data_IF_707625956208
#
_entry.id   IF_707625956208
#
_cell.length_a   1.000
_cell.length_b   1.000
_cell.length_c   1.000
_cell.angle_alpha   90.00
_cell.angle_beta   90.00
_cell.angle_gamma   90.00
#
_symmetry.space_group_name_H-M   'P 1'
#
loop_
_entity.id
_entity.type
_entity.pdbx_description
1 polymer ?
#
# COMPACT_ATOMS: atom_id res chain seq x y z
N UNK A 1 19.47 -8.83 13.03
CA UNK A 1 19.40 -10.20 12.99
C UNK A 1 19.77 -9.98 10.86
N UNK A 2 20.68 -11.14 10.27
CA UNK A 2 21.00 -11.23 9.32
C UNK A 2 20.17 -11.86 9.06
N UNK A 3 19.34 -11.52 7.46
CA UNK A 3 18.30 -12.46 6.45
C UNK A 3 19.26 -13.29 5.91
N UNK A 4 18.85 -14.73 6.03
CA UNK A 4 19.56 -15.91 5.45
C UNK A 4 18.70 -16.30 4.24
N UNK A 5 17.31 -16.37 4.17
CA UNK A 5 16.09 -16.52 2.92
C UNK A 5 15.85 -15.48 2.57
N UNK A 6 16.02 -15.10 1.11
CA UNK A 6 15.56 -13.32 0.69
C UNK A 6 14.66 -14.01 -0.95
N UNK A 7 13.92 -13.50 -0.89
CA UNK A 7 12.59 -13.41 -1.87
C UNK A 7 12.78 -12.43 -2.46
N UNK A 8 13.44 -12.54 -3.86
CA UNK A 8 13.08 -12.10 -5.00
C UNK A 8 11.64 -11.54 -5.43
N UNK A 9 10.88 -10.25 -5.75
CA UNK A 9 9.49 -10.23 -6.33
C UNK A 9 10.04 -9.23 -7.88
N UNK A 10 10.60 -9.17 -8.71
CA UNK A 10 10.66 -8.61 -9.42
C UNK A 10 9.29 -7.92 -10.37
N UNK A 11 9.49 -6.94 -10.71
CA UNK A 11 8.25 -6.24 -11.74
C UNK A 11 8.50 -6.34 -13.08
N UNK A 12 7.26 -7.20 -14.12
CA UNK A 12 8.50 -7.74 -15.69
C UNK A 12 7.55 -6.41 -16.72
N UNK A 13 7.37 -5.73 -15.86
CA UNK A 13 6.61 -5.06 -16.71
C UNK A 13 8.05 -3.64 -16.51
N UNK A 14 8.86 -3.73 -15.64
CA UNK A 14 9.69 -2.83 -15.38
C UNK A 14 11.23 -2.93 -15.39
N UNK A 15 11.66 -4.37 -14.88
CA UNK A 15 12.61 -4.92 -15.13
C UNK A 15 12.76 -5.98 -16.21
N UNK A 16 13.25 -5.25 -17.53
CA UNK A 16 13.29 -5.56 -18.05
C UNK A 16 14.24 -6.86 -18.81
N UNK A 17 14.16 -8.16 -18.86
CA UNK A 17 14.60 -9.66 -19.05
C UNK A 17 15.06 -9.80 -17.65
N UNK A 18 14.41 -8.63 -16.92
CA UNK A 18 14.69 -9.55 -15.43
C UNK A 18 16.26 -9.16 -14.65
N UNK A 19 17.16 -8.06 -15.63
CA UNK A 19 18.32 -7.84 -15.20
C UNK A 19 18.82 -7.63 -13.81
N UNK A 20 18.17 -6.41 -13.08
CA UNK A 20 18.34 -5.76 -11.97
C UNK A 20 18.29 -7.12 -11.19
N UNK A 21 16.91 -7.83 -11.26
CA UNK A 21 16.79 -8.68 -10.37
C UNK A 21 17.69 -9.66 -10.56
N UNK A 22 18.25 -10.29 -11.58
CA UNK A 22 19.78 -11.18 -11.47
C UNK A 22 20.63 -11.06 -10.62
N UNK A 23 21.27 -9.35 -11.35
CA UNK A 23 22.03 -8.56 -10.37
C UNK A 23 22.00 -8.78 -8.98
N UNK A 24 20.97 -8.53 -8.48
CA UNK A 24 20.95 -8.31 -6.98
C UNK A 24 20.92 -9.74 -6.47
N UNK A 25 20.11 -10.84 -7.54
CA UNK A 25 20.79 -12.48 -6.84
C UNK A 25 21.85 -12.74 -6.88
N UNK A 26 22.15 -12.94 -7.74
CA UNK A 26 24.03 -12.97 -7.48
C UNK A 26 24.88 -12.64 -6.68
N UNK A 27 24.91 -11.17 -6.51
CA UNK A 27 25.60 -10.27 -5.28
C UNK A 27 25.00 -11.47 -3.96
N UNK A 28 23.81 -11.35 -3.50
CA UNK A 28 23.38 -11.77 -2.29
C UNK A 28 23.27 -13.40 -2.65
N UNK A 29 23.73 -14.01 -3.18
CA UNK A 29 24.10 -15.80 -3.04
C UNK A 29 25.85 -15.40 -3.07
N UNK A 30 26.15 -14.79 -3.63
CA UNK A 30 27.88 -14.30 -3.36
C UNK A 30 28.03 -13.92 -1.88
N UNK A 31 27.35 -13.52 -1.32
CA UNK A 31 27.15 -13.00 0.36
C UNK A 31 26.95 -14.57 1.31
N UNK A 32 26.10 -15.35 0.43
CA UNK A 32 25.80 -16.43 1.40
C UNK A 32 24.38 -16.72 1.68
N UNK A 33 23.82 -15.88 0.80
CA UNK A 33 22.76 -15.57 0.80
C UNK A 33 21.46 -16.81 0.28
N UNK A 34 20.66 -17.56 0.42
CA UNK A 34 19.49 -18.31 -0.47
C UNK A 34 18.61 -17.25 -0.64
N UNK A 35 18.52 -17.47 -1.98
CA UNK A 35 17.58 -16.45 -2.58
C UNK A 35 16.39 -17.39 -3.51
N UNK A 36 15.25 -16.98 -3.65
CA UNK A 36 14.23 -17.05 -4.83
C UNK A 36 13.57 -16.43 -5.37
N UNK A 37 13.05 -16.33 -6.14
CA UNK A 37 12.69 -15.36 -7.62
C UNK A 37 11.14 -15.88 -7.65
N UNK A 38 10.35 -14.73 -7.48
CA UNK A 38 8.94 -14.84 -7.27
C UNK A 38 8.01 -13.82 -7.78
N UNK A 39 7.18 -14.10 -8.50
CA UNK A 39 6.25 -12.84 -9.52
C UNK A 39 5.49 -12.47 -8.10
N UNK A 40 4.77 -11.19 -8.15
CA UNK A 40 4.18 -10.21 -7.69
C UNK A 40 2.42 -10.18 -8.19
N UNK A 41 3.13 -10.76 -9.52
CA UNK A 41 1.55 -10.79 -10.54
C UNK A 41 1.74 -12.17 -10.99
N UNK A 42 0.59 -12.80 -11.17
CA UNK A 42 0.86 -13.61 -12.16
C UNK A 42 0.33 -13.89 -13.09
N UNK A 43 1.66 -14.17 -14.08
CA UNK A 43 1.50 -14.01 -15.65
C UNK A 43 1.99 -15.44 -15.58
N UNK A 44 1.30 -16.32 -16.58
CA UNK A 44 1.86 -17.51 -16.92
C UNK A 44 2.57 -17.75 -17.79
N UNK A 45 3.71 -18.58 -17.94
CA UNK A 45 4.71 -18.91 -19.00
C UNK A 45 5.74 -17.88 -18.33
N UNK A 46 6.01 -16.62 -17.61
CA UNK A 46 6.83 -15.70 -17.52
C UNK A 46 7.84 -16.46 -17.02
N UNK A 47 9.10 -16.02 -17.18
CA UNK A 47 10.05 -16.56 -16.20
C UNK A 47 11.16 -18.08 -16.86
N UNK A 48 10.54 -18.84 -17.35
CA UNK A 48 10.62 -19.88 -18.06
C UNK A 48 11.48 -19.90 -19.01
N UNK A 49 11.23 -18.66 -20.39
CA UNK A 49 11.52 -18.33 -21.26
C UNK A 49 12.98 -17.33 -20.80
N UNK A 50 13.39 -16.61 -19.18
CA UNK A 50 14.35 -15.99 -19.10
C UNK A 50 14.87 -17.18 -18.40
N UNK A 51 14.92 -17.99 -18.39
CA UNK A 51 15.88 -19.24 -17.64
C UNK A 51 15.89 -18.96 -16.27
N UNK A 52 15.01 -18.41 -15.42
CA UNK A 52 14.66 -17.86 -13.94
C UNK A 52 13.65 -19.00 -13.46
N UNK A 53 13.79 -20.15 -12.26
CA UNK A 53 13.11 -20.52 -11.92
C UNK A 53 12.64 -19.69 -11.05
N UNK A 54 11.14 -20.01 -11.31
CA UNK A 54 10.07 -19.19 -10.28
C UNK A 54 9.20 -19.75 -9.64
N UNK A 55 9.16 -19.24 -8.57
CA UNK A 55 8.44 -20.08 -7.39
C UNK A 55 7.29 -19.49 -7.09
N UNK A 56 6.25 -20.23 -6.55
CA UNK A 56 4.75 -19.89 -5.68
C UNK A 56 5.28 -18.63 -4.89
N UNK A 57 4.96 -17.65 -4.26
CA UNK A 57 5.38 -16.58 -3.54
C UNK A 57 4.29 -17.25 -1.91
N UNK A 58 3.39 -17.44 -2.59
CA UNK A 58 2.53 -18.27 -0.57
C UNK A 58 3.72 -19.13 -0.49
N UNK A 59 4.56 -20.02 -1.21
CA UNK A 59 4.54 -21.47 -0.14
C UNK A 59 6.17 -20.60 0.21
N UNK A 60 6.53 -19.69 -0.68
CA UNK A 60 8.44 -19.35 -0.31
C UNK A 60 8.03 -18.46 1.17
N UNK A 61 7.30 -17.30 1.12
CA UNK A 61 7.01 -16.23 2.16
C UNK A 61 6.99 -17.05 3.55
N UNK A 62 6.73 -18.10 3.97
CA UNK A 62 6.59 -18.71 4.97
C UNK A 62 7.92 -18.75 5.88
N UNK A 63 9.09 -19.07 5.01
CA UNK A 63 10.26 -19.47 5.43
C UNK A 63 11.56 -18.16 4.85
N UNK A 64 10.80 -17.05 4.27
CA UNK A 64 11.57 -16.08 4.48
C UNK A 64 12.33 -15.36 5.59
N UNK A 65 13.11 -14.63 5.33
CA UNK A 65 13.81 -13.63 6.77
C UNK A 65 13.12 -12.16 5.83
N UNK A 66 13.34 -12.04 4.51
CA UNK A 66 13.34 -10.85 3.83
C UNK A 66 13.19 -10.53 2.27
N UNK A 67 11.72 -9.80 1.86
CA UNK A 67 11.38 -10.01 0.38
C UNK A 67 11.89 -8.65 -0.21
N UNK A 68 12.50 -8.67 -1.57
CA UNK A 68 13.15 -7.85 -2.09
C UNK A 68 12.00 -7.47 -3.30
N UNK A 69 11.43 -6.43 -3.08
CA UNK A 69 10.65 -5.90 -4.29
C UNK A 69 11.31 -4.43 -5.23
N UNK A 70 11.42 -5.34 -6.26
CA UNK A 70 11.84 -4.70 -7.72
C UNK A 70 10.62 -3.66 -8.65
N UNK A 71 10.57 -2.41 -7.88
CA UNK A 71 9.85 -1.46 -8.89
C UNK A 71 9.54 -0.44 -8.13
N UNK A 72 8.21 0.49 -8.10
CA UNK A 72 7.71 1.01 -7.49
C UNK A 72 6.85 1.16 -5.94
N UNK A 73 6.12 2.07 -5.70
CA UNK A 73 5.25 2.00 -4.52
C UNK A 73 4.32 1.08 -4.88
N UNK A 74 3.78 1.29 -6.11
CA UNK A 74 2.55 -0.14 -5.97
C UNK A 74 2.94 -1.20 -6.20
N UNK A 75 4.10 -1.25 -6.46
CA UNK A 75 4.86 -3.42 -6.41
C UNK A 75 4.72 -3.30 -5.06
N UNK A 76 5.45 -2.47 -4.24
CA UNK A 76 5.32 -2.84 -2.71
C UNK A 76 3.76 -2.89 -1.70
N UNK A 77 3.30 -1.40 -2.58
CA UNK A 77 1.40 -1.90 -2.61
C UNK A 77 0.59 -3.42 -2.46
N UNK A 78 1.17 -3.65 -3.40
CA UNK A 78 0.43 -5.04 -3.64
C UNK A 78 1.30 -6.35 -3.36
N UNK A 79 2.43 -6.05 -2.91
CA UNK A 79 2.44 -7.02 -1.75
C UNK A 79 2.85 -7.09 -0.31
N UNK A 80 2.16 -5.93 -0.04
CA UNK A 80 1.93 -5.57 1.44
C UNK A 80 0.72 -6.35 2.42
N UNK A 81 0.13 -6.83 1.62
CA UNK A 81 -0.86 -7.67 2.52
C UNK A 81 0.04 -9.26 2.56
N UNK A 82 0.79 -9.51 1.93
CA UNK A 82 1.08 -11.00 1.86
C UNK A 82 2.22 -10.93 3.02
N UNK A 83 3.49 -9.55 3.06
CA UNK A 83 4.44 -9.53 3.26
C UNK A 83 4.05 -9.13 5.15
N UNK A 84 2.84 -8.76 4.93
CA UNK A 84 2.26 -7.71 6.82
C UNK A 84 1.94 -9.81 7.20
N UNK A 85 0.76 -10.69 6.61
CA UNK A 85 0.08 -11.51 7.12
C UNK A 85 1.29 -12.62 7.48
N UNK A 86 2.79 -12.77 6.91
CA UNK A 86 3.93 -13.36 7.40
C UNK A 86 4.82 -12.50 8.42
N UNK A 87 4.73 -11.06 8.60
CA UNK A 87 5.68 -10.20 9.40
C UNK A 87 6.72 -10.65 9.14
N UNK A 88 6.55 -10.61 7.62
CA UNK A 88 8.28 -10.33 6.72
C UNK A 88 8.40 -9.15 5.97
N UNK A 89 9.04 -8.48 6.64
CA UNK A 89 10.42 -7.54 6.30
C UNK A 89 10.20 -6.96 4.57
N UNK A 90 10.07 -5.83 4.07
CA UNK A 90 9.93 -5.58 2.33
C UNK A 90 11.41 -4.67 2.50
N UNK A 91 12.20 -4.83 1.14
CA UNK A 91 12.68 -3.70 0.87
C UNK A 91 12.53 -3.51 -0.36
N UNK A 92 12.42 -2.28 -0.88
CA UNK A 92 11.95 -1.80 -2.30
C UNK A 92 13.45 -1.45 -3.03
N UNK A 93 13.80 -1.90 -4.30
CA UNK A 93 14.09 -0.99 -5.35
C UNK A 93 13.44 -0.40 -6.18
N UNK A 94 13.68 0.90 -6.50
CA UNK A 94 12.83 1.58 -7.34
C UNK A 94 13.04 1.25 -8.70
N UNK A 95 12.53 1.18 -9.97
CA UNK A 95 13.13 0.92 -10.93
C UNK A 95 12.31 2.10 -12.15
N UNK A 96 11.97 3.01 -11.52
CA UNK A 96 11.33 4.62 -11.71
C UNK A 96 11.17 5.76 -11.16
N UNK A 97 10.38 6.86 -11.32
CA UNK A 97 10.29 7.65 -10.38
C UNK A 97 10.52 7.55 -8.92
N UNK A 98 11.16 8.10 -8.07
CA UNK A 98 11.35 7.67 -6.65
C UNK A 98 10.16 7.69 -5.64
N UNK A 99 10.27 6.77 -5.21
CA UNK A 99 8.51 6.59 -4.29
C UNK A 99 9.06 7.04 -2.83
N UNK A 100 8.21 6.49 -1.91
CA UNK A 100 8.43 7.00 -0.44
C UNK A 100 8.09 5.75 0.38
N UNK A 101 8.00 5.06 -0.69
CA UNK A 101 8.27 3.54 0.27
C UNK A 101 9.48 2.72 -0.08
N UNK A 102 9.98 3.08 -1.27
CA UNK A 102 11.65 2.62 -2.08
C UNK A 102 12.60 2.36 -1.03
N UNK A 103 13.53 2.02 -1.08
CA UNK A 103 14.66 2.50 -0.07
C UNK A 103 15.99 2.57 -1.30
N UNK A 104 16.51 2.03 -2.46
CA UNK A 104 17.14 1.73 -3.25
C UNK A 104 16.78 2.31 -4.61
N UNK A 105 17.52 3.08 -4.88
CA UNK A 105 17.75 3.12 -6.53
C UNK A 105 18.85 2.02 -7.85
N UNK A 106 18.34 1.52 -8.75
CA UNK A 106 19.48 0.79 -9.32
C UNK A 106 20.97 1.17 -9.18
N UNK A 107 21.27 2.21 -9.22
CA UNK A 107 22.69 2.77 -8.89
C UNK A 107 23.11 2.62 -7.57
N UNK A 108 22.31 2.14 -6.84
CA UNK A 108 22.33 1.64 -5.36
C UNK A 108 22.76 0.62 -4.88
N UNK A 109 22.53 -0.73 -5.82
CA UNK A 109 22.31 -1.70 -5.50
C UNK A 109 24.05 -2.60 -4.52
N UNK A 110 24.95 -2.03 -5.13
CA UNK A 110 25.54 -2.35 -4.01
C UNK A 110 25.33 -2.36 -2.35
N UNK A 111 24.61 -1.54 -1.98
CA UNK A 111 24.05 -1.07 -0.41
C UNK A 111 23.56 -2.56 -0.43
N UNK A 112 23.12 -3.53 -1.00
CA UNK A 112 22.83 -4.40 -0.50
C UNK A 112 23.54 -5.47 0.32
N UNK A 113 24.94 -5.13 0.52
CA UNK A 113 25.76 -5.99 1.06
C UNK A 113 25.59 -5.45 2.14
N UNK A 114 24.77 -4.62 2.85
CA UNK A 114 24.24 -3.93 4.43
C UNK A 114 23.48 -4.91 4.89
N UNK A 115 22.62 -5.87 4.41
CA UNK A 115 22.05 -6.65 4.33
C UNK A 115 22.67 -7.93 4.97
N UNK A 116 23.72 -8.21 4.60
CA UNK A 116 24.86 -9.27 4.96
C UNK A 116 25.34 -9.40 6.16
N UNK A 117 25.70 -7.85 6.45
CA UNK A 117 26.39 -6.90 7.34
C UNK A 117 25.44 -7.21 8.96
N UNK A 118 23.82 -6.86 8.83
CA UNK A 118 22.66 -6.77 9.47
C UNK A 118 22.70 -5.09 9.40
N UNK A 119 23.91 -4.36 8.93
CA UNK A 119 23.55 -3.00 8.80
C UNK A 119 22.04 -2.47 8.42
N UNK A 120 21.31 -2.45 9.09
CA UNK A 120 19.92 -1.91 8.54
C UNK A 120 18.74 -1.85 9.92
N UNK A 121 17.78 -0.75 9.70
CA UNK A 121 16.66 -1.07 10.21
C UNK A 121 15.12 -1.52 9.77
N UNK A 122 14.27 -1.64 10.59
CA UNK A 122 13.32 -1.70 10.04
C UNK A 122 12.24 -0.56 10.64
N UNK A 123 11.58 -0.38 9.79
CA UNK A 123 10.28 0.85 9.87
C UNK A 123 9.14 -0.12 9.97
N UNK A 124 8.19 0.32 10.63
CA UNK A 124 6.90 -0.37 11.00
C UNK A 124 5.80 0.89 10.54
N UNK A 125 5.10 0.73 9.37
CA UNK A 125 3.87 1.20 8.72
C UNK A 125 2.67 0.64 9.51
N UNK A 126 1.83 1.44 9.96
CA UNK A 126 0.36 0.59 10.35
C UNK A 126 -0.50 0.37 8.99
N UNK A 127 -1.52 -0.37 9.22
CA UNK A 127 -2.60 -1.05 8.23
C UNK A 127 -3.68 -0.84 9.28
N UNK A 128 -4.49 -1.24 7.53
CA UNK A 128 -5.90 -0.94 8.07
C UNK A 128 -6.84 -2.12 8.13
N UNK A 129 -7.78 -2.59 8.88
CA UNK A 129 -8.63 -3.91 8.38
C UNK A 129 -9.52 -3.15 7.98
N UNK A 130 -10.12 -3.73 6.96
CA UNK A 130 -11.33 -3.12 6.02
C UNK A 130 -12.60 -4.28 6.20
N UNK A 131 -13.82 -4.31 6.34
CA UNK A 131 -14.56 -4.63 6.42
C UNK A 131 -15.95 -4.82 5.79
N UNK A 132 -17.02 -5.38 5.62
CA UNK A 132 -18.11 -5.21 4.88
C UNK A 132 -19.30 -6.14 5.45
N UNK A 133 -20.03 -5.01 6.36
CA UNK A 133 -21.39 -5.89 6.61
C UNK A 133 -22.35 -5.52 6.33
N UNK A 134 -22.84 -6.23 6.03
CA UNK A 134 -24.48 -7.30 4.95
C UNK A 134 -25.45 -8.01 6.18
N UNK A 135 -26.07 -7.39 6.41
CA UNK A 135 -27.17 -7.54 7.71
C UNK A 135 -26.42 -8.35 9.07
N UNK A 136 -25.85 -7.46 9.56
CA UNK A 136 -24.87 -8.19 10.05
C UNK A 136 -23.97 -9.21 10.03
N UNK A 137 -23.62 -9.53 9.39
CA UNK A 137 -22.86 -10.83 8.89
C UNK A 137 -21.72 -10.09 7.88
N UNK A 138 -20.14 -10.49 8.25
CA UNK A 138 -19.34 -9.76 7.47
C UNK A 138 -19.37 -10.87 6.07
N UNK A 139 -19.18 -10.28 4.87
CA UNK A 139 -19.23 -10.07 3.49
C UNK A 139 -18.33 -10.10 2.88
N UNK A 140 -17.16 -9.45 2.94
CA UNK A 140 -16.16 -9.22 2.92
C UNK A 140 -14.97 -8.50 3.93
N UNK A 141 -13.72 -8.98 4.00
CA UNK A 141 -12.65 -8.04 4.43
C UNK A 141 -11.44 -7.85 3.79
N UNK A 142 -10.40 -6.96 4.18
CA UNK A 142 -9.18 -7.12 3.44
C UNK A 142 -8.50 -6.21 4.70
N UNK A 143 -7.18 -5.99 4.23
CA UNK A 143 -6.24 -5.47 4.77
C UNK A 143 -5.64 -4.26 3.83
N UNK A 144 -5.48 -3.09 3.94
CA UNK A 144 -4.80 -1.90 3.35
C UNK A 144 -3.06 -1.35 3.68
N UNK A 145 -2.75 -0.72 2.97
CA UNK A 145 -1.30 -0.17 3.48
C UNK A 145 -1.55 1.83 3.54
N UNK A 146 -1.92 1.55 2.16
CA UNK A 146 -2.99 3.20 2.11
C UNK A 146 -4.12 3.32 2.45
N UNK A 147 -4.97 2.99 1.63
CA UNK A 147 -6.40 3.45 1.83
C UNK A 147 -7.82 2.01 1.47
N UNK A 148 -8.76 3.28 2.23
CA UNK A 148 -9.65 1.88 1.93
C UNK A 148 -11.21 3.30 1.23
N UNK A 149 -11.24 3.24 0.06
CA UNK A 149 -12.40 4.08 -1.05
C UNK A 149 -13.38 3.79 -1.22
N UNK A 150 -14.29 4.24 -1.08
CA UNK A 150 -16.05 4.05 -0.64
C UNK A 150 -16.34 5.25 -2.21
N UNK A 151 -16.52 4.40 -3.11
CA UNK A 151 -17.14 5.74 -4.12
C UNK A 151 -18.03 5.10 -5.31
N UNK A 152 -18.33 6.37 -5.78
CA UNK A 152 -19.74 6.10 -6.79
C UNK A 152 -18.97 5.13 -8.39
N UNK A 153 -19.33 4.61 -8.57
CA UNK A 153 -19.03 4.08 -10.06
C UNK A 153 -20.02 4.72 -11.38
N UNK A 154 -21.19 5.11 -11.08
CA UNK A 154 -21.64 6.02 -11.75
C UNK A 154 -21.11 7.22 -12.58
N UNK A 155 -20.67 7.47 -13.45
CA UNK A 155 -20.31 9.30 -14.15
C UNK A 155 -21.92 9.78 -13.73
N UNK A 156 -21.31 11.18 -13.33
CA UNK A 156 -22.43 12.21 -13.28
C UNK A 156 -23.24 12.18 -12.49
N UNK A 157 -23.34 10.72 -10.98
CA UNK A 157 -24.02 10.82 -9.99
C UNK A 157 -23.25 11.30 -8.63
N UNK A 158 -24.13 12.37 -7.62
CA UNK A 158 -23.62 12.17 -6.49
C UNK A 158 -23.94 10.94 -5.35
N UNK A 159 -23.13 10.46 -4.79
CA UNK A 159 -23.20 9.81 -3.68
C UNK A 159 -24.01 10.58 -2.65
N UNK A 160 -24.30 9.50 -1.06
CA UNK A 160 -24.57 10.26 -0.12
C UNK A 160 -23.71 9.25 0.55
N UNK A 161 -23.05 9.73 1.59
CA UNK A 161 -22.41 8.93 2.95
C UNK A 161 -22.51 9.37 4.00
N UNK A 162 -22.86 8.63 4.88
CA UNK A 162 -23.40 8.83 6.37
C UNK A 162 -21.90 8.09 7.08
N UNK A 163 -21.09 9.15 7.22
CA UNK A 163 -19.47 8.71 8.19
C UNK A 163 -20.18 8.34 9.93
N UNK A 164 -19.77 7.50 10.40
CA UNK A 164 -19.88 7.41 11.60
C UNK A 164 -18.60 6.80 12.45
N UNK A 165 -18.38 7.20 13.65
CA UNK A 165 -17.50 6.57 14.64
C UNK A 165 -17.92 6.26 15.61
N UNK A 166 -17.63 5.46 16.77
CA UNK A 166 -17.98 4.69 17.89
C UNK A 166 -18.96 6.20 18.85
N UNK A 167 -18.47 7.28 18.56
CA UNK A 167 -19.23 8.36 19.66
C UNK A 167 -20.08 8.54 18.90
N UNK A 168 -20.91 7.97 17.36
CA UNK A 168 -22.09 8.81 16.90
C UNK A 168 -22.01 9.51 15.47
N UNK A 169 -22.08 10.31 14.95
CA UNK A 169 -21.88 10.13 13.46
C UNK A 169 -21.35 11.20 13.53
N UNK A 170 -20.05 11.02 12.72
CA UNK A 170 -19.03 12.63 12.70
C UNK A 170 -19.85 13.57 11.62
N UNK A 171 -20.04 12.62 10.02
CA UNK A 171 -20.34 13.87 9.55
C UNK A 171 -21.84 13.11 8.25
N UNK A 172 -21.68 14.45 7.54
CA UNK A 172 -22.39 13.25 6.07
C UNK A 172 -21.78 14.14 4.96
N UNK A 173 -21.30 13.11 4.20
CA UNK A 173 -20.68 13.49 2.87
C UNK A 173 -21.33 13.20 1.76
N UNK A 174 -21.70 14.07 0.30
CA UNK A 174 -22.55 14.50 -0.89
C UNK A 174 -21.36 14.75 -1.72
N UNK A 175 -21.09 13.62 -2.62
CA UNK A 175 -19.62 13.90 -3.74
C UNK A 175 -19.23 12.39 -4.45
N UNK A 176 -18.10 12.94 -4.91
CA UNK A 176 -17.90 11.59 -5.87
C UNK A 176 -17.39 10.19 -5.08
N UNK A 177 -17.17 10.39 -3.30
CA UNK A 177 -17.09 9.26 -2.37
C UNK A 177 -16.13 9.59 -1.20
N UNK A 178 -15.76 8.73 -1.12
CA UNK A 178 -14.54 9.28 0.60
C UNK A 178 -13.08 8.10 0.78
N UNK A 179 -12.09 8.51 1.23
CA UNK A 179 -11.26 7.82 1.17
C UNK A 179 -10.86 7.97 2.79
N UNK A 180 -10.62 6.54 3.59
CA UNK A 180 -10.24 6.27 4.82
C UNK A 180 -8.97 5.98 4.65
N UNK A 181 -7.60 7.31 5.20
CA UNK A 181 -6.34 6.42 4.83
C UNK A 181 -5.24 6.26 5.98
N UNK A 182 -4.12 5.45 6.18
CA UNK A 182 -3.07 5.69 6.61
C UNK A 182 -2.05 6.78 6.52
N UNK A 183 -1.54 7.11 7.61
CA UNK A 183 -0.47 8.02 7.16
C UNK A 183 0.64 7.77 5.88
N UNK A 184 1.10 6.44 5.85
CA UNK A 184 1.58 5.93 4.37
C UNK A 184 0.55 6.32 3.19
N UNK A 185 -1.02 6.12 3.29
CA UNK A 185 -1.95 6.53 2.33
C UNK A 185 -1.96 8.01 1.88
N UNK A 186 -1.02 8.89 2.67
CA UNK A 186 -1.78 10.43 3.17
C UNK A 186 -0.86 10.93 1.89
N UNK A 187 -0.01 10.36 1.46
CA UNK A 187 0.69 11.05 -0.16
C UNK A 187 0.34 9.89 -1.38
N UNK A 188 -0.95 9.16 -1.58
CA UNK A 188 -1.32 8.17 -2.41
C UNK A 188 -2.47 9.50 -2.52
N UNK A 189 -3.43 8.60 -2.81
CA UNK A 189 -4.99 9.10 -3.30
C UNK A 189 -5.65 9.83 -2.22
N UNK A 190 -5.41 9.86 -1.13
CA UNK A 190 -5.87 10.85 -0.20
C UNK A 190 -5.27 12.05 -1.12
N UNK A 191 -3.65 12.41 -1.18
CA UNK A 191 -3.28 13.62 -1.34
C UNK A 191 -4.39 14.32 -2.07
N UNK A 192 -4.31 13.29 -3.32
CA UNK A 192 -5.21 13.82 -4.83
C UNK A 192 -6.14 14.56 -4.69
N UNK A 193 -6.89 14.04 -3.40
CA UNK A 193 -8.12 14.42 -3.33
C UNK A 193 -8.20 15.36 -2.29
N UNK A 194 -6.70 16.34 -1.84
CA UNK A 194 -7.01 17.00 -1.11
C UNK A 194 -7.04 16.67 0.66
N UNK A 195 -6.32 16.22 1.15
CA UNK A 195 -6.08 15.65 2.27
C UNK A 195 -4.68 15.82 2.54
N UNK A 196 -4.36 16.12 4.03
CA UNK A 196 -3.55 16.19 4.63
C UNK A 196 -2.06 15.33 4.27
N UNK A 197 -0.65 16.07 3.96
CA UNK A 197 0.32 14.82 4.06
C UNK A 197 0.63 14.81 5.77
N UNK A 198 0.75 13.64 5.92
CA UNK A 198 1.34 12.82 6.93
C UNK A 198 2.10 12.55 7.56
N UNK A 199 3.08 12.17 8.25
CA UNK A 199 4.67 11.45 8.30
C UNK A 199 3.90 10.57 8.45
N UNK A 200 4.48 9.28 7.48
CA UNK A 200 4.35 7.90 7.21
C UNK A 200 4.51 6.82 8.82
N UNK A 201 5.24 7.27 9.89
CA UNK A 201 5.45 6.91 10.98
C UNK A 201 4.59 7.17 11.80
N UNK A 202 3.50 7.88 11.72
CA UNK A 202 2.78 8.61 12.57
C UNK A 202 1.44 7.52 12.65
N UNK A 203 0.75 7.63 13.66
CA UNK A 203 -0.40 6.90 14.03
C UNK A 203 -1.53 7.80 14.32
N UNK A 204 -2.85 7.38 12.81
CA UNK A 204 -3.64 8.22 12.50
C UNK A 204 -4.61 7.63 11.27
N UNK A 205 -5.63 7.82 11.70
CA UNK A 205 -6.78 7.63 10.98
C UNK A 205 -7.20 8.80 9.81
N UNK A 206 -6.87 8.74 8.32
CA UNK A 206 -7.38 10.34 7.61
C UNK A 206 -8.48 9.82 7.04
N UNK A 207 -9.67 11.08 7.14
CA UNK A 207 -11.03 10.80 5.96
C UNK A 207 -10.76 11.91 5.21
N UNK A 208 -10.57 11.78 3.78
CA UNK A 208 -10.41 12.78 2.91
C UNK A 208 -11.58 12.63 2.08
N UNK A 209 -12.52 13.69 1.76
CA UNK A 209 -13.57 13.48 1.10
C UNK A 209 -13.58 13.75 -0.56
N UNK A 210 -13.96 13.29 -1.18
CA UNK A 210 -13.73 13.31 -2.93
C UNK A 210 -14.64 14.02 -3.76
N UNK A 211 -14.04 14.80 -4.20
CA UNK A 211 -14.91 16.34 -4.56
C UNK A 211 -16.03 16.44 -4.41
N UNK A 212 -15.91 16.70 -3.10
CA UNK A 212 -17.60 17.02 -2.34
C UNK A 212 -18.34 18.65 -2.56
N UNK A 213 -19.35 18.14 -2.69
CA UNK A 213 -20.35 19.21 -3.46
C UNK A 213 -20.24 20.65 -2.10
N UNK A 214 -20.54 19.91 -0.94
CA UNK A 214 -20.27 20.68 0.23
C UNK A 214 -19.20 21.81 0.23
N UNK A 215 -19.15 23.06 0.55
CA UNK A 215 -18.39 24.05 0.71
C UNK A 215 -17.73 23.80 2.22
N UNK A 216 -18.28 23.14 2.90
CA UNK A 216 -18.04 23.10 4.39
C UNK A 216 -17.31 21.38 5.01
N UNK A 217 -17.13 20.42 3.81
CA UNK A 217 -16.70 19.65 3.43
C UNK A 217 -15.21 19.60 3.63
N UNK A 218 -14.61 18.99 5.42
CA UNK A 218 -12.84 18.69 5.47
C UNK A 218 -12.61 17.71 5.42
N UNK A 219 -11.17 17.43 5.45
CA UNK A 219 -10.59 16.18 5.87
C UNK A 219 -10.62 15.91 7.33
N UNK A 220 -10.01 14.87 8.00
CA UNK A 220 -10.42 14.68 9.22
C UNK A 220 -9.09 14.11 9.71
N UNK A 221 -8.21 14.00 10.64
CA UNK A 221 -7.18 13.25 11.20
C UNK A 221 -7.92 13.03 12.87
N UNK A 222 -8.07 11.48 12.94
CA UNK A 222 -8.26 11.38 13.97
C UNK A 222 -7.80 9.72 14.40
N UNK A 223 -7.90 10.20 15.61
CA UNK A 223 -7.08 8.66 16.29
C UNK A 223 -7.09 7.59 15.71
N UNK A 224 -6.18 6.82 16.07
CA UNK A 224 -5.80 5.29 15.21
C UNK A 224 -6.56 4.51 16.32
N UNK A 225 -7.63 4.76 17.29
CA UNK A 225 -8.16 3.96 18.23
C UNK A 225 -9.82 4.06 17.41
N UNK A 226 -9.91 4.90 16.88
CA UNK A 226 -11.48 5.14 16.03
C UNK A 226 -11.70 3.90 14.96
N UNK A 227 -12.90 3.39 14.97
CA UNK A 227 -13.56 2.69 13.88
C UNK A 227 -14.44 3.14 13.05
N UNK A 228 -14.07 3.62 12.13
CA UNK A 228 -14.78 3.92 10.76
C UNK A 228 -15.86 3.52 10.26
N UNK A 229 -17.44 4.53 10.10
CA UNK A 229 -18.22 3.33 9.50
C UNK A 229 -18.76 4.31 8.45
N UNK A 230 -18.55 3.53 7.43
CA UNK A 230 -19.39 4.55 6.29
C UNK A 230 -20.60 3.35 5.61
N UNK A 231 -21.75 4.36 5.66
CA UNK A 231 -22.59 3.68 5.12
C UNK A 231 -23.29 4.44 3.97
N UNK A 232 -24.01 4.05 2.61
CA UNK A 232 -24.10 4.83 1.55
C UNK A 232 -25.78 4.23 1.33
N UNK A 233 -26.45 5.72 1.61
CA UNK A 233 -28.31 5.43 1.32
C UNK A 233 -28.68 4.92 0.32
N UNK A 234 -28.14 4.91 -1.04
CA UNK A 234 -28.46 4.41 -2.00
C UNK A 234 -28.03 3.64 -3.40
N UNK A 235 -26.72 3.17 -2.13
CA UNK A 235 -26.06 2.25 -2.72
C UNK A 235 -26.45 1.70 -3.91
N UNK A 236 -27.48 0.66 -4.02
CA UNK A 236 -28.29 0.00 -4.87
C UNK A 236 -28.36 0.72 -6.20
N UNK A 237 -28.87 1.60 -6.15
CA UNK A 237 -29.10 2.84 -7.16
C UNK A 237 -28.15 3.79 -8.19
N UNK A 238 -26.65 3.84 -7.48
CA UNK A 238 -25.96 4.81 -7.47
C UNK A 238 -24.49 4.12 -8.06
N UNK A 239 -24.95 2.48 -7.34
CA UNK A 239 -23.16 1.59 -7.99
C UNK A 239 -22.48 2.20 -6.86
N UNK A 240 -22.47 1.89 -5.53
CA UNK A 240 -21.48 1.88 -4.78
C UNK A 240 -20.50 1.05 -4.40
N UNK A 241 -18.92 1.16 -4.99
CA UNK A 241 -18.05 0.59 -4.77
C UNK A 241 -16.68 0.68 -3.46
N UNK A 242 -16.76 -0.06 -3.27
CA UNK A 242 -15.49 -0.45 -1.95
C UNK A 242 -13.92 -0.87 -2.90
N UNK A 243 -12.78 0.10 -3.13
CA UNK A 243 -11.60 -0.54 -3.38
C UNK A 243 -10.80 -0.23 -2.41
N UNK A 244 -9.71 -1.60 -2.13
CA UNK A 244 -8.96 -1.38 -1.09
C UNK A 244 -7.27 -1.15 -1.78
N UNK A 245 -6.47 -0.66 -1.08
CA UNK A 245 -5.17 -0.61 -2.29
C UNK A 245 -5.27 -0.82 -3.63
N UNK A 246 -6.53 0.53 -3.86
CA UNK A 246 -6.51 0.34 -5.46
C UNK A 246 -6.66 -1.31 -6.19
N UNK A 247 -7.22 -2.31 -5.55
CA UNK A 247 -7.30 -3.69 -5.95
C UNK A 247 -8.63 -3.79 -6.43
N UNK A 248 -9.34 -4.57 -6.37
CA UNK A 248 -10.15 -5.67 -7.16
C UNK A 248 -11.31 -4.41 -6.54
N UNK A 249 -12.83 -3.72 -7.01
CA UNK A 249 -13.70 -3.22 -6.82
C UNK A 249 -14.82 -4.22 -6.02
N UNK A 250 -15.21 -4.01 -4.98
CA UNK A 250 -16.25 -4.80 -4.25
C UNK A 250 -17.57 -4.02 -4.53
N UNK A 251 -19.09 -4.49 -5.29
CA UNK A 251 -19.57 -3.58 -5.18
C UNK A 251 -20.98 -3.25 -3.84
N UNK A 252 -21.05 -2.32 -3.38
CA UNK A 252 -21.87 -2.53 -1.82
C UNK A 252 -23.45 -2.18 -2.23
N UNK A 253 -24.12 -2.80 -1.49
CA UNK A 253 -25.58 -2.92 -1.50
C UNK A 253 -26.37 -1.70 -0.09
N UNK A 254 -27.17 -1.61 -0.53
CA UNK A 254 -28.14 -0.74 0.57
C UNK A 254 -27.87 -1.50 2.00
N UNK A 255 -27.91 -0.65 2.97
CA UNK A 255 -27.45 -1.34 4.18
C UNK A 255 -26.47 -2.30 4.92
N UNK A 256 -25.46 -2.48 3.28
CA UNK A 256 -24.02 -2.21 4.00
C UNK A 256 -23.24 -1.23 4.73
N UNK A 257 -22.54 -1.59 5.66
CA UNK A 257 -21.75 -0.95 6.67
C UNK A 257 -20.27 -1.17 6.20
N UNK A 258 -19.55 -0.15 5.43
CA UNK A 258 -17.77 -0.38 5.62
C UNK A 258 -17.12 -0.45 6.99
N UNK A 259 -16.53 -1.50 7.65
CA UNK A 259 -15.83 -0.66 8.84
C UNK A 259 -14.45 -0.50 8.59
N UNK A 260 -13.87 0.50 8.65
CA UNK A 260 -12.41 0.38 8.87
C UNK A 260 -11.74 0.77 10.48
N UNK A 261 -10.91 0.15 10.74
CA UNK A 261 -9.88 0.53 11.92
C UNK A 261 -8.82 -0.21 11.51
N UNK A 262 -7.85 0.59 12.63
CA UNK A 262 -6.19 0.32 12.68
C UNK A 262 -6.18 -1.44 12.73
N UNK A 263 -5.56 -1.84 11.92
CA UNK A 263 -5.15 -3.64 12.07
C UNK A 263 -4.21 -3.21 13.06
N UNK A 264 -3.94 -4.65 13.22
CA UNK A 264 -2.91 -5.63 14.26
C UNK A 264 -1.92 -5.88 13.91
N UNK A 265 -1.50 -6.14 11.95
CA UNK A 265 -1.14 -6.20 11.11
C UNK A 265 0.07 -5.00 11.09
N UNK A 266 1.13 -4.74 10.38
CA UNK A 266 2.04 -3.66 9.61
C UNK A 266 2.95 -4.17 8.84
N UNK A 267 3.23 -3.12 7.93
CA UNK A 267 4.32 -3.64 6.87
C UNK A 267 5.40 -3.23 7.44
N UNK A 268 6.27 -4.14 7.07
CA UNK A 268 8.01 -3.67 7.98
C UNK A 268 8.69 -3.48 6.50
N UNK A 269 9.16 -1.95 6.24
CA UNK A 269 10.16 -1.88 5.58
C UNK A 269 11.23 -1.63 5.90
N UNK A 270 12.31 -2.73 5.30
CA UNK A 270 13.86 -2.06 5.68
C UNK A 270 14.32 -0.65 5.17
N UNK A 271 14.86 -0.17 5.74
CA UNK A 271 16.28 1.07 5.38
C UNK A 271 17.13 0.79 5.44
N UNK A 272 17.63 1.11 5.14
CA UNK A 272 19.45 1.07 4.83
C UNK A 272 20.22 2.50 4.95
N UNK A 273 19.41 3.45 4.77
CA UNK A 273 19.51 4.53 5.02
C UNK A 273 19.03 5.60 5.72
N UNK A 274 19.47 7.10 5.97
CA UNK A 274 18.61 7.96 7.27
C UNK A 274 17.80 8.24 6.07
N UNK A 275 17.49 8.75 5.00
CA UNK A 275 16.86 9.08 4.17
C UNK A 275 15.41 9.82 5.03
N UNK A 276 15.53 11.19 5.44
CA UNK A 276 14.56 11.46 6.03
C UNK A 276 13.07 11.67 5.18
N UNK A 277 11.71 11.65 5.55
CA UNK A 277 10.51 12.00 5.26
C UNK A 277 10.42 13.14 4.26
N UNK A 278 11.11 14.31 4.87
CA UNK A 278 11.29 15.38 4.22
C UNK A 278 12.03 15.40 3.17
N UNK A 279 12.99 15.14 3.04
CA UNK A 279 14.00 15.12 1.76
C UNK A 279 13.29 14.57 0.68
N UNK A 280 12.53 13.34 1.13
CA UNK A 280 11.75 12.39 -0.40
C UNK A 280 10.68 13.41 -0.98
N UNK A 281 9.86 14.04 0.25
CA UNK A 281 8.77 15.02 0.08
C UNK A 281 9.48 16.24 -0.91
N UNK A 282 10.25 16.70 -0.63
CA UNK A 282 10.62 18.17 -1.23
C UNK A 282 11.23 17.81 -3.04
N UNK A 283 12.03 16.72 -3.25
CA UNK A 283 12.30 16.21 -4.34
C UNK A 283 11.03 15.65 -4.94
N UNK A 284 10.05 14.74 -4.45
CA UNK A 284 8.62 15.09 -5.28
C UNK A 284 8.10 16.34 -5.74
N UNK A 285 7.48 17.31 -4.71
CA UNK A 285 6.85 18.37 -4.97
C UNK A 285 8.15 19.21 -5.34
N UNK A 286 9.34 19.52 -5.50
CA UNK A 286 10.23 20.49 -5.73
C UNK A 286 10.61 20.30 -7.29
N UNK A 287 10.56 19.08 -7.83
CA UNK A 287 10.61 19.40 -9.66
C UNK A 287 9.42 19.59 -10.02
N UNK A 288 8.09 20.02 -9.85
CA UNK A 288 7.11 20.11 -10.29
C UNK A 288 7.19 21.61 -10.55
N UNK A 289 8.07 22.27 -9.42
CA UNK A 289 8.03 23.94 -9.22
C UNK A 289 9.22 24.53 -10.30
N UNK A 290 10.18 23.32 -10.47
CA UNK A 290 11.35 23.80 -11.62
C UNK A 290 11.18 23.40 -12.99
N UNK A 291 10.02 23.33 -13.65
CA UNK A 291 9.70 22.75 -15.10
C UNK A 291 8.63 24.22 -15.53
N UNK A 292 8.96 25.35 -14.49
CA UNK A 292 8.34 26.95 -15.80
C UNK A 292 9.59 27.64 -16.72
#
# INVERSE_FOLDING_TARGET
>A
MKPKRVILCPNPYRDSELKVCRQSRDMLESLGMQTSVCLPFQREGYGEELGLPMRPLQQEIRQADLLIAFGGDGTILHLARTVALHSVPVLGVNLGSLGFMSELEVNELDRLRDLAQGRFTVESRMMLDVSVLREGRQVYNNIALNDAVVSKGSIARVVRLDIFTEEGRLTKVGGDGIIVSTPTGSTGYSMAAGGPIVEPTAKNLLLTPICPHSTRSSSYVLSPEHVITVEAADANRKFVYLSVDGGKAFSLKNGDQVRVSTSKYTTRLVRLSKKRFCEILDKKMGTEASKK
#
